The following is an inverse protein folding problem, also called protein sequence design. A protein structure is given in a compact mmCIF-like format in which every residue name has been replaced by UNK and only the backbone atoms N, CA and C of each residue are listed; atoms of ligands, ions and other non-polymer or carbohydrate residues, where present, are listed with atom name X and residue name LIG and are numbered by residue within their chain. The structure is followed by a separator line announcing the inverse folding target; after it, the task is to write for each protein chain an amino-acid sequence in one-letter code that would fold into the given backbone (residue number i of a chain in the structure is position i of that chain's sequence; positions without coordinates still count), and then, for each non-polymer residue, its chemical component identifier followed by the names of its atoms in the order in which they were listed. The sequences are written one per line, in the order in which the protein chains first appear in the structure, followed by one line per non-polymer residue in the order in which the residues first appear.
data_IF_349023179772
#
_entry.id   IF_349023179772
#
_cell.length_a   1.000
_cell.length_b   1.000
_cell.length_c   1.000
_cell.angle_alpha   90.00
_cell.angle_beta   90.00
_cell.angle_gamma   90.00
#
_symmetry.space_group_name_H-M   'P 1'
#
loop_
_entity.id
_entity.type
_entity.pdbx_description
1 polymer ?
#
# COMPACT_ATOMS: atom_id res chain seq x y z
N UNK A 1 18.03 -41.84 -13.30
CA UNK A 1 16.51 -41.89 -12.81
C UNK A 1 16.26 -41.08 -11.55
N UNK A 2 17.06 -40.82 -10.40
CA UNK A 2 16.92 -40.59 -9.20
C UNK A 2 17.57 -39.14 -9.83
N UNK A 3 17.95 -38.21 -10.16
CA UNK A 3 17.90 -37.15 -10.69
C UNK A 3 16.43 -36.31 -11.46
N UNK A 4 16.05 -37.11 -11.84
CA UNK A 4 15.01 -36.44 -12.96
C UNK A 4 13.99 -36.55 -11.88
N UNK A 5 13.80 -37.76 -11.15
CA UNK A 5 12.74 -37.69 -9.73
C UNK A 5 12.96 -36.72 -8.74
N UNK A 6 14.04 -36.05 -8.27
CA UNK A 6 14.32 -35.24 -7.68
C UNK A 6 14.20 -33.75 -8.55
N UNK A 7 14.36 -33.64 -9.52
CA UNK A 7 13.90 -32.58 -10.44
C UNK A 7 12.72 -32.40 -10.21
N UNK A 8 11.41 -33.28 -10.56
CA UNK A 8 10.43 -33.43 -10.42
C UNK A 8 9.51 -32.98 -9.08
N UNK A 9 10.11 -33.18 -7.80
CA UNK A 9 9.80 -33.06 -6.82
C UNK A 9 9.97 -31.69 -6.38
N UNK A 10 10.82 -30.84 -7.09
CA UNK A 10 11.28 -29.78 -6.38
C UNK A 10 10.57 -28.61 -7.46
N UNK A 11 9.49 -29.12 -8.20
CA UNK A 11 8.88 -28.51 -9.38
C UNK A 11 7.91 -27.63 -8.50
N UNK A 12 6.88 -28.24 -8.00
CA UNK A 12 5.79 -27.91 -7.06
C UNK A 12 6.50 -26.67 -5.83
N UNK A 13 7.38 -26.93 -5.15
CA UNK A 13 7.71 -25.86 -4.48
C UNK A 13 8.30 -24.34 -5.24
N UNK A 14 9.04 -24.82 -6.16
CA UNK A 14 9.24 -23.99 -7.58
C UNK A 14 8.34 -22.60 -8.16
N UNK A 15 6.79 -23.45 -8.12
CA UNK A 15 5.48 -22.94 -8.13
C UNK A 15 5.11 -22.05 -6.89
N UNK A 16 5.12 -22.52 -6.19
CA UNK A 16 4.67 -21.71 -4.71
C UNK A 16 5.48 -20.68 -4.35
N UNK A 17 6.90 -20.88 -4.55
CA UNK A 17 7.56 -19.40 -4.12
C UNK A 17 7.35 -17.90 -5.53
N UNK A 18 7.18 -19.21 -6.74
CA UNK A 18 6.70 -17.75 -7.78
C UNK A 18 5.80 -17.11 -7.25
N UNK A 19 3.83 -17.97 -6.88
CA UNK A 19 3.09 -17.85 -6.74
C UNK A 19 2.97 -16.88 -5.43
N UNK A 20 3.80 -16.85 -4.42
CA UNK A 20 3.77 -16.19 -3.16
C UNK A 20 4.26 -14.82 -3.60
N UNK A 21 5.36 -14.82 -4.25
CA UNK A 21 5.85 -13.27 -4.85
C UNK A 21 5.15 -12.59 -5.91
N UNK A 22 4.71 -13.38 -6.32
CA UNK A 22 3.13 -12.76 -7.55
C UNK A 22 2.18 -11.95 -6.73
N UNK A 23 1.62 -12.54 -5.22
CA UNK A 23 0.48 -12.70 -4.55
C UNK A 23 0.74 -11.56 -3.72
N UNK A 24 2.09 -11.31 -2.89
CA UNK A 24 2.46 -10.37 -1.95
C UNK A 24 3.25 -9.25 -2.05
N UNK A 25 3.74 -9.44 -3.26
CA UNK A 25 4.32 -7.96 -3.64
C UNK A 25 3.50 -6.11 -4.34
N UNK A 26 2.19 -6.88 -5.04
CA UNK A 26 1.05 -5.58 -4.93
C UNK A 26 0.24 -5.24 -4.21
N UNK A 27 0.40 -5.91 -2.61
CA UNK A 27 0.17 -5.96 -1.62
C UNK A 27 0.52 -4.83 -0.97
N UNK A 28 2.05 -5.20 -0.88
CA UNK A 28 3.03 -3.99 -0.40
C UNK A 28 3.13 -2.88 -0.92
N UNK A 29 2.81 -2.86 -2.34
CA UNK A 29 3.25 -1.72 -3.01
C UNK A 29 1.85 -0.66 -2.89
N UNK A 30 0.59 -1.32 -2.87
CA UNK A 30 -0.75 -0.42 -2.48
C UNK A 30 -0.67 0.19 -1.08
N UNK A 31 -0.08 -0.65 -0.20
CA UNK A 31 -0.30 -0.24 0.89
C UNK A 31 0.96 1.04 1.54
N UNK A 32 2.09 0.82 0.62
CA UNK A 32 3.07 1.50 0.66
C UNK A 32 2.64 3.38 0.02
N UNK A 33 1.68 2.84 -1.40
CA UNK A 33 1.32 3.89 -1.94
C UNK A 33 0.04 5.09 -1.13
N UNK A 34 -0.31 3.86 -0.29
CA UNK A 34 -1.74 4.82 0.31
C UNK A 34 -1.58 5.28 1.85
N UNK A 35 0.17 4.61 2.03
CA UNK A 35 0.31 5.29 3.43
C UNK A 35 1.16 6.37 3.28
N UNK A 36 1.74 6.86 1.69
CA UNK A 36 2.39 7.51 1.62
C UNK A 36 1.45 9.04 0.95
N UNK A 37 0.41 8.71 0.67
CA UNK A 37 -0.18 9.49 0.22
C UNK A 37 -1.34 10.10 0.97
N UNK A 38 -1.63 9.63 2.04
CA UNK A 38 -2.55 9.77 3.44
C UNK A 38 -1.69 10.61 4.52
N UNK A 39 -0.33 9.91 4.36
CA UNK A 39 0.80 10.80 5.19
C UNK A 39 0.73 12.28 4.88
N UNK A 40 1.07 12.72 3.60
CA UNK A 40 1.13 13.52 2.86
C UNK A 40 -0.20 14.62 3.13
N UNK A 41 -1.33 13.84 2.92
CA UNK A 41 -2.60 14.58 3.20
C UNK A 41 -2.82 15.42 4.65
N UNK A 42 -2.60 14.59 5.69
CA UNK A 42 -2.42 14.96 7.12
C UNK A 42 -1.42 15.84 7.63
N UNK A 43 -0.06 15.62 6.58
CA UNK A 43 0.69 17.01 6.91
C UNK A 43 0.90 18.32 6.42
N UNK A 44 -0.13 17.90 4.98
CA UNK A 44 -0.55 19.36 5.11
C UNK A 44 -2.10 19.77 5.40
N UNK A 45 -2.86 19.17 5.96
CA UNK A 45 -4.12 19.77 6.79
C UNK A 45 -3.74 19.81 8.04
N UNK A 46 -2.57 19.56 8.83
CA UNK A 46 -1.89 20.21 9.82
C UNK A 46 -1.49 21.20 9.75
N UNK A 47 -0.53 21.44 8.59
CA UNK A 47 0.43 22.89 8.42
C UNK A 47 -1.24 23.95 7.58
N UNK A 48 -2.47 23.33 7.19
CA UNK A 48 -3.32 24.58 6.53
C UNK A 48 -3.98 25.11 8.01
N UNK A 49 -4.89 24.10 8.89
CA UNK A 49 -5.10 23.97 10.09
C UNK A 49 -4.74 25.33 10.69
N UNK A 50 -2.96 24.90 11.15
CA UNK A 50 -1.89 26.12 12.00
C UNK A 50 -2.01 27.30 11.43
N UNK A 51 -2.30 27.26 9.74
CA UNK A 51 -2.20 29.01 9.93
C UNK A 51 -3.46 29.48 9.78
N UNK A 52 -4.24 28.27 9.41
CA UNK A 52 -6.29 29.61 9.32
C UNK A 52 -6.78 28.51 10.46
N UNK A 53 -6.80 28.27 11.60
CA UNK A 53 -7.34 27.39 12.41
C UNK A 53 -9.13 27.59 12.56
N UNK A 54 -9.70 28.99 11.92
CA UNK A 54 -10.91 28.98 11.31
C UNK A 54 -11.54 28.72 10.39
N UNK A 55 -10.75 27.60 9.67
CA UNK A 55 -10.86 26.78 8.31
C UNK A 55 -10.87 25.25 9.01
N UNK A 56 -10.48 24.91 10.04
CA UNK A 56 -10.47 23.60 10.00
C UNK A 56 -11.43 22.83 9.41
N UNK A 57 -12.85 22.88 9.76
CA UNK A 57 -13.51 22.01 9.44
C UNK A 57 -13.41 21.64 7.63
N UNK A 58 -13.57 23.20 6.84
CA UNK A 58 -13.65 22.81 5.95
C UNK A 58 -12.32 22.06 5.17
N UNK A 59 -10.81 22.47 6.15
CA UNK A 59 -9.77 21.51 5.68
C UNK A 59 -10.09 19.89 5.82
N UNK A 60 -10.92 19.17 7.23
CA UNK A 60 -10.90 18.39 7.27
C UNK A 60 -11.84 17.56 6.38
N UNK A 61 -12.37 17.88 6.43
CA UNK A 61 -13.44 17.64 5.24
C UNK A 61 -12.78 17.29 3.51
N UNK A 62 -12.04 18.07 3.08
CA UNK A 62 -11.14 17.75 1.91
C UNK A 62 -9.92 16.79 2.36
N UNK A 63 -9.48 17.17 3.11
CA UNK A 63 -8.52 16.07 4.01
C UNK A 63 -8.97 14.63 3.86
N UNK A 64 -10.41 14.24 4.23
CA UNK A 64 -10.91 12.88 4.05
C UNK A 64 -10.92 12.40 2.97
N UNK A 65 -11.84 13.31 1.91
CA UNK A 65 -11.81 13.06 0.89
C UNK A 65 -10.70 12.71 -0.23
N UNK A 66 -9.53 13.13 0.14
CA UNK A 66 -7.95 13.14 -0.08
C UNK A 66 -7.46 11.39 -0.01
N UNK A 67 -7.55 11.60 1.55
CA UNK A 67 -7.11 10.31 2.58
C UNK A 67 -8.16 9.08 1.89
N UNK A 68 -9.20 9.23 1.04
CA UNK A 68 -10.14 7.93 0.62
C UNK A 68 -9.64 7.94 -1.47
N UNK A 69 -9.52 8.64 -1.63
CA UNK A 69 -8.97 8.74 -2.95
C UNK A 69 -7.65 8.13 -2.57
N UNK A 70 -6.71 8.36 -1.93
CA UNK A 70 -5.18 7.51 -1.53
C UNK A 70 -5.50 6.08 -1.19
N UNK A 71 -6.61 6.00 -0.40
CA UNK A 71 -6.67 4.59 0.08
C UNK A 71 -6.93 3.30 -0.76
N UNK A 72 -8.13 3.84 -1.87
CA UNK A 72 -9.08 3.67 -2.77
C UNK A 72 -8.43 2.93 -4.02
#
# INVERSE_FOLDING_TARGET
MDSLIQIAAALPALFNLLAEMDGTIHVGLVGLGAGLGIGLVGAKAAEATGRNPGAEKAIMKISIIFAALAEG
#
